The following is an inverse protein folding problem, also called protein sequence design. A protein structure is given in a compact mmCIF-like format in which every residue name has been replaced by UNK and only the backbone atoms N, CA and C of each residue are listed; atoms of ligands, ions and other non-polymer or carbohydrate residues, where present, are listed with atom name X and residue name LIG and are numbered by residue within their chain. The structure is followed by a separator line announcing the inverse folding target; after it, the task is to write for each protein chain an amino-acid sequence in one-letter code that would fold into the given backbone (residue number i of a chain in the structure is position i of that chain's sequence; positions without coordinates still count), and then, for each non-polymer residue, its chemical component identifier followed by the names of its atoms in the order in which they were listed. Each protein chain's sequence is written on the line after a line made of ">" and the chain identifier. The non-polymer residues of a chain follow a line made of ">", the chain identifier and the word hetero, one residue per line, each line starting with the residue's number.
data_IF_796985118767
#
_entry.id   IF_796985118767
#
_cell.length_a   1.000
_cell.length_b   1.000
_cell.length_c   1.000
_cell.angle_alpha   90.00
_cell.angle_beta   90.00
_cell.angle_gamma   90.00
#
_symmetry.space_group_name_H-M   'P 1'
#
loop_
_entity.id
_entity.type
_entity.pdbx_description
1 polymer ?
#
# COMPACT_ATOMS: atom_id res chain seq x y z
N UNK A 1 15.47 9.52 -23.41
CA UNK A 1 15.05 9.12 -21.95
C UNK A 1 13.59 8.23 -23.23
N UNK A 2 13.34 7.05 -22.64
CA UNK A 2 12.13 6.25 -22.57
C UNK A 2 10.96 6.39 -22.33
N UNK A 3 9.96 6.62 -22.61
CA UNK A 3 8.96 7.02 -21.64
C UNK A 3 7.81 5.57 -21.68
N UNK A 4 7.16 4.86 -20.22
CA UNK A 4 6.22 4.31 -19.87
C UNK A 4 5.03 4.72 -19.81
N UNK A 5 4.29 4.65 -20.65
CA UNK A 5 2.70 4.94 -20.57
C UNK A 5 1.88 3.88 -19.39
N UNK A 6 1.27 5.08 -18.64
CA UNK A 6 1.13 4.13 -17.79
C UNK A 6 -0.64 4.64 -18.06
N UNK A 7 -1.76 3.70 -18.93
CA UNK A 7 -2.99 4.40 -18.83
C UNK A 7 -4.19 4.93 -17.67
N UNK A 8 -3.56 3.62 -17.25
CA UNK A 8 -4.53 3.15 -15.84
C UNK A 8 -4.59 3.91 -15.05
N UNK A 9 -3.39 4.40 -14.87
CA UNK A 9 -3.39 5.94 -14.21
C UNK A 9 -3.73 7.10 -14.17
N UNK A 10 -4.25 7.10 -15.32
CA UNK A 10 -4.87 8.09 -15.88
C UNK A 10 -6.11 8.99 -15.04
N UNK A 11 -7.06 7.77 -14.57
CA UNK A 11 -8.38 8.44 -13.97
C UNK A 11 -8.12 9.06 -12.45
N UNK A 12 -6.88 8.10 -11.90
CA UNK A 12 -6.70 8.54 -10.27
C UNK A 12 -5.50 9.73 -10.56
N UNK A 13 -5.13 9.74 -11.28
CA UNK A 13 -4.29 11.08 -11.99
C UNK A 13 -5.16 12.29 -12.41
N UNK A 14 -5.92 12.04 -12.74
CA UNK A 14 -7.22 13.47 -13.37
C UNK A 14 -7.60 14.03 -11.97
N UNK A 15 -7.58 13.06 -10.88
CA UNK A 15 -8.51 13.94 -9.77
C UNK A 15 -10.50 13.58 -10.26
N UNK A 16 -10.57 12.70 -11.10
CA UNK A 16 -12.35 12.19 -11.22
C UNK A 16 -12.49 11.20 -10.07
N UNK A 17 -11.99 12.25 -8.95
CA UNK A 17 -13.15 11.64 -8.11
C UNK A 17 -14.30 12.18 -7.61
N UNK A 18 -15.37 12.12 -7.68
CA UNK A 18 -16.39 12.72 -6.79
C UNK A 18 -15.67 12.75 -5.26
N UNK A 19 -15.93 13.71 -4.75
CA UNK A 19 -15.80 14.39 -3.37
C UNK A 19 -15.95 13.56 -2.06
N UNK A 20 -15.56 12.19 -1.91
CA UNK A 20 -15.73 11.00 -1.37
C UNK A 20 -14.92 11.03 -0.03
N UNK A 21 -14.56 12.13 0.40
CA UNK A 21 -13.76 12.23 1.65
C UNK A 21 -12.10 11.39 1.40
N UNK A 22 -11.29 11.49 2.96
CA UNK A 22 -9.98 10.89 2.61
C UNK A 22 -10.82 9.25 2.85
N UNK A 23 -10.32 8.04 1.66
CA UNK A 23 -10.31 6.62 1.75
C UNK A 23 -9.85 6.10 2.46
N UNK A 24 -8.56 6.52 3.73
CA UNK A 24 -8.10 6.05 4.24
C UNK A 24 -8.49 6.32 5.70
N UNK A 25 -9.26 7.85 5.98
CA UNK A 25 -10.59 7.92 7.09
C UNK A 25 -11.42 6.73 7.31
N UNK A 26 -12.06 6.88 6.43
CA UNK A 26 -13.59 5.84 5.71
C UNK A 26 -12.77 4.63 6.12
N UNK A 27 -11.85 4.08 5.55
CA UNK A 27 -10.93 2.50 6.46
C UNK A 27 -10.85 2.58 7.64
N UNK A 28 -10.48 3.22 8.15
CA UNK A 28 -10.59 3.66 9.75
C UNK A 28 -11.61 3.18 10.77
N UNK A 29 -13.00 4.53 10.39
CA UNK A 29 -14.47 4.50 10.84
C UNK A 29 -14.69 3.42 10.36
N UNK A 30 -14.50 2.53 9.57
CA UNK A 30 -15.11 1.16 9.38
C UNK A 30 -15.92 0.78 8.10
N UNK A 31 -16.29 1.97 7.40
CA UNK A 31 -16.76 1.95 6.05
C UNK A 31 -16.65 1.18 4.80
N UNK A 32 -15.13 1.15 4.72
CA UNK A 32 -14.70 0.43 3.90
C UNK A 32 -12.86 -0.40 4.22
N UNK A 33 -13.53 -0.90 5.53
CA UNK A 33 -12.42 -2.11 6.29
C UNK A 33 -11.99 -3.17 5.57
N UNK A 34 -12.40 -3.47 4.52
CA UNK A 34 -12.39 -4.77 3.92
C UNK A 34 -10.95 -5.35 3.89
N UNK A 35 -10.72 -4.74 3.13
CA UNK A 35 -8.71 -3.97 3.15
C UNK A 35 -7.86 -4.31 3.75
N UNK A 36 -8.29 -4.10 5.25
CA UNK A 36 -7.40 -4.11 6.17
C UNK A 36 -7.27 -5.52 6.71
N UNK A 37 -5.45 -5.46 6.54
CA UNK A 37 -5.03 -7.05 7.22
C UNK A 37 -4.61 -6.39 8.70
N UNK A 38 -4.29 -5.68 9.46
CA UNK A 38 -4.00 -5.32 10.64
C UNK A 38 -4.39 -3.96 11.50
N UNK A 39 -4.26 -3.51 12.82
CA UNK A 39 -4.84 -2.51 13.45
C UNK A 39 -3.84 -2.42 13.99
N UNK A 40 -3.11 -1.34 14.55
CA UNK A 40 -2.19 -0.92 15.44
C UNK A 40 -2.90 -0.48 16.30
N UNK A 41 -1.73 0.66 17.23
CA UNK A 41 -2.47 1.25 18.18
C UNK A 41 -3.06 2.95 17.65
N UNK A 42 -1.57 3.20 16.61
CA UNK A 42 -1.50 4.79 15.88
C UNK A 42 -1.82 4.78 14.63
N UNK A 43 -1.47 3.26 14.14
CA UNK A 43 -1.33 3.16 12.85
C UNK A 43 -2.20 1.65 12.12
N UNK A 44 -2.49 1.36 11.03
CA UNK A 44 -2.73 0.20 10.47
C UNK A 44 -2.31 -0.03 9.13
N UNK A 45 -2.85 -1.32 8.55
CA UNK A 45 -1.96 -1.62 7.61
C UNK A 45 -3.09 -2.42 6.89
N UNK A 46 -3.02 -1.97 5.61
CA UNK A 46 -4.29 -2.31 4.59
C UNK A 46 -3.76 -2.36 3.01
N UNK A 47 -3.83 -3.34 2.27
CA UNK A 47 -4.14 -3.70 1.27
C UNK A 47 -4.33 -2.56 -0.10
N UNK A 48 -2.77 -1.97 -1.13
CA UNK A 48 -3.34 -1.23 -1.95
C UNK A 48 -4.54 -1.37 -2.97
N UNK A 49 -5.61 -1.22 -3.00
CA UNK A 49 -6.33 -1.27 -3.94
C UNK A 49 -5.88 -0.75 -5.59
N UNK A 50 -4.99 -0.72 -6.02
CA UNK A 50 -4.36 -0.24 -7.06
C UNK A 50 -2.93 -1.38 -6.90
N UNK A 51 -2.42 -2.08 -6.38
CA UNK A 51 -1.18 -3.16 -6.55
C UNK A 51 0.08 -3.22 -7.46
N UNK A 52 1.03 -2.61 -7.04
CA UNK A 52 2.07 -2.79 -7.99
C UNK A 52 2.61 -4.19 -8.48
N UNK A 53 2.33 -4.84 -6.63
CA UNK A 53 2.67 -6.38 -7.16
C UNK A 53 1.53 -7.15 -6.03
N UNK A 54 1.16 -8.11 -6.52
CA UNK A 54 0.75 -8.99 -5.56
C UNK A 54 1.09 -8.47 -3.83
N UNK A 55 0.38 -8.54 -3.17
CA UNK A 55 0.64 -8.29 -1.81
C UNK A 55 1.37 -6.80 -1.40
N UNK A 56 0.80 -6.33 -1.94
CA UNK A 56 1.31 -4.60 -1.99
C UNK A 56 0.52 -3.94 -0.53
N UNK A 57 1.35 -3.79 -0.03
CA UNK A 57 0.34 -3.46 1.09
C UNK A 57 0.78 -1.43 1.77
N UNK A 58 0.32 -0.69 2.43
CA UNK A 58 -0.07 0.32 2.88
C UNK A 58 -0.25 0.23 3.97
N UNK A 59 1.26 1.06 4.95
CA UNK A 59 0.87 1.03 6.45
C UNK A 59 0.78 2.85 6.58
N UNK A 60 -0.40 3.25 7.26
CA UNK A 60 -1.11 4.21 7.36
C UNK A 60 -1.61 4.56 8.63
N UNK A 61 -1.02 6.07 9.11
CA UNK A 61 -1.73 6.61 10.75
C UNK A 61 -2.71 6.46 10.94
N UNK A 62 -3.33 6.21 11.62
CA UNK A 62 -4.94 6.66 12.01
C UNK A 62 -5.43 7.80 12.18
N UNK A 63 -4.52 8.82 12.58
CA UNK A 63 -5.11 10.23 12.22
C UNK A 63 -4.52 10.75 10.68
N UNK A 64 -5.28 11.64 10.40
CA UNK A 64 -5.30 12.32 9.22
C UNK A 64 -4.36 13.28 9.13
N UNK A 65 -2.84 13.16 8.90
CA UNK A 65 -1.88 13.73 8.52
C UNK A 65 -1.76 13.37 6.95
N UNK A 66 -0.66 14.32 6.47
CA UNK A 66 0.21 14.55 5.13
C UNK A 66 1.29 14.61 5.26
N UNK A 67 2.04 14.91 6.09
CA UNK A 67 3.90 15.12 6.27
C UNK A 67 3.75 14.01 7.39
N UNK A 68 5.52 13.51 7.37
CA UNK A 68 6.08 12.73 8.44
C UNK A 68 6.33 13.92 9.28
N UNK A 69 6.64 15.34 9.21
CA UNK A 69 6.81 16.26 10.11
C UNK A 69 5.34 16.30 10.89
N UNK A 70 4.00 16.29 10.36
CA UNK A 70 3.02 16.06 11.43
C UNK A 70 2.67 14.92 12.25
N UNK A 71 3.82 13.98 12.37
CA UNK A 71 3.49 12.79 12.91
C UNK A 71 4.35 12.66 13.86
N UNK A 72 3.89 12.05 15.01
CA UNK A 72 4.18 12.21 16.44
C UNK A 72 5.26 11.53 16.28
N UNK A 73 6.21 11.04 17.37
CA UNK A 73 7.30 9.69 17.27
C UNK A 73 6.50 8.50 17.66
N UNK A 74 5.64 8.04 18.33
CA UNK A 74 5.06 7.05 18.63
C UNK A 74 4.70 6.50 17.30
N UNK A 75 3.64 7.60 16.04
CA UNK A 75 3.58 7.30 15.29
C UNK A 75 4.28 6.60 13.90
N UNK A 76 5.35 7.55 13.95
CA UNK A 76 6.80 7.10 13.33
C UNK A 76 7.15 5.99 13.55
N UNK A 77 7.17 5.34 14.94
CA UNK A 77 7.88 4.30 15.83
C UNK A 77 6.99 3.30 15.36
N UNK A 78 5.73 3.31 15.08
CA UNK A 78 4.81 1.97 14.88
C UNK A 78 4.64 1.96 13.70
N UNK A 79 5.23 3.13 13.03
CA UNK A 79 4.82 2.94 10.81
C UNK A 79 6.17 2.40 11.02
N UNK A 80 6.99 2.17 11.05
CA UNK A 80 8.62 1.14 10.93
C UNK A 80 8.54 -0.04 11.55
N UNK A 81 7.61 0.06 13.17
CA UNK A 81 7.35 -1.71 13.41
C UNK A 81 6.60 -2.36 12.39
N UNK A 82 5.26 -1.63 11.58
CA UNK A 82 4.72 -2.06 11.08
C UNK A 82 5.34 -2.67 9.73
N UNK A 83 6.03 -1.70 9.14
CA UNK A 83 7.21 -1.81 7.91
C UNK A 83 7.86 -3.23 8.20
N UNK A 84 8.77 -3.71 9.00
CA UNK A 84 8.91 -4.45 9.59
C UNK A 84 8.29 -5.88 9.62
N UNK A 85 7.17 -6.04 10.88
CA UNK A 85 6.15 -7.00 10.57
C UNK A 85 5.82 -7.05 8.98
N UNK A 86 5.53 -6.33 7.98
CA UNK A 86 4.97 -6.26 6.78
C UNK A 86 5.67 -7.46 6.34
N UNK A 87 7.24 -6.94 6.30
CA UNK A 87 8.62 -7.69 5.49
C UNK A 87 8.51 -9.06 5.77
N UNK A 88 8.01 -9.22 7.32
CA UNK A 88 8.11 -10.59 7.91
C UNK A 88 7.11 -11.35 7.17
N UNK A 89 5.94 -10.88 7.31
CA UNK A 89 4.43 -11.50 7.09
C UNK A 89 4.45 -11.78 5.52
N UNK A 90 5.20 -10.83 4.65
CA UNK A 90 5.22 -11.18 3.33
C UNK A 90 6.44 -12.01 2.83
N UNK A 91 6.80 -12.02 3.82
CA UNK A 91 8.43 -13.52 3.52
C UNK A 91 7.70 -14.53 3.54
N UNK A 92 7.11 -14.89 5.04
CA UNK A 92 6.09 -15.91 5.48
C UNK A 92 5.03 -16.52 4.30
N UNK A 93 4.28 -15.35 3.70
CA UNK A 93 3.17 -15.37 2.39
C UNK A 93 3.59 -15.75 0.92
N UNK A 94 4.46 -15.39 1.00
CA UNK A 94 4.92 -15.10 -0.83
C UNK A 94 6.62 -15.46 -1.29
N UNK A 95 7.25 -15.71 -0.01
CA UNK A 95 8.78 -15.69 -0.07
C UNK A 95 9.57 -14.60 -1.25
N UNK A 96 9.20 -13.88 -1.48
CA UNK A 96 9.67 -12.37 -2.40
C UNK A 96 10.92 -12.58 -2.47
N UNK A 97 11.77 -12.02 -3.60
CA UNK A 97 13.39 -12.11 -3.98
C UNK A 97 13.86 -10.83 -3.17
N UNK A 98 13.06 -9.57 -2.91
CA UNK A 98 12.99 -8.27 -2.44
C UNK A 98 11.85 -7.59 -1.84
N UNK A 99 12.02 -6.56 -1.97
CA UNK A 99 11.00 -5.62 -1.38
C UNK A 99 11.45 -4.13 -1.76
N UNK A 100 10.27 -3.41 -1.88
CA UNK A 100 10.85 -1.71 -1.90
C UNK A 100 9.65 -1.31 -0.77
N UNK A 101 10.24 -0.09 0.04
CA UNK A 101 9.80 0.25 0.81
C UNK A 101 9.76 1.77 0.91
N UNK A 102 8.75 2.89 0.84
CA UNK A 102 8.92 4.21 1.11
C UNK A 102 7.62 5.01 1.04
N UNK A 103 7.59 6.35 1.20
CA UNK A 103 6.48 7.11 1.38
C UNK A 103 7.01 7.96 -0.16
N UNK A 104 5.95 8.26 -0.83
CA UNK A 104 5.63 9.43 -1.71
C UNK A 104 5.53 10.68 -1.34
N UNK A 105 5.50 11.58 -1.01
CA UNK A 105 5.26 13.06 -0.99
C UNK A 105 5.18 14.12 -1.99
N UNK A 106 3.73 14.36 -2.39
CA UNK A 106 3.52 15.29 -3.44
C UNK A 106 3.26 14.15 -4.60
N UNK A 107 2.51 15.19 -5.73
CA UNK A 107 2.17 14.56 -6.64
C UNK A 107 3.34 14.35 -7.79
N UNK A 108 4.88 15.29 -7.33
CA UNK A 108 5.71 14.73 -8.45
C UNK A 108 6.13 13.56 -8.13
N UNK A 109 6.56 13.64 -6.57
CA UNK A 109 6.79 11.89 -6.09
C UNK A 109 6.49 10.77 -6.49
N UNK A 110 4.77 11.31 -6.82
CA UNK A 110 4.18 9.86 -7.20
C UNK A 110 3.08 9.71 -6.47
N UNK A 111 2.69 10.56 -5.38
CA UNK A 111 1.97 10.03 -4.30
C UNK A 111 0.44 10.60 -5.31
N UNK A 112 -0.72 9.29 -5.05
CA UNK A 112 -2.10 9.49 -5.70
C UNK A 112 -3.01 9.77 -4.63
N UNK A 113 -2.64 9.69 -3.28
CA UNK A 113 -3.68 10.33 -2.00
C UNK A 113 -2.38 11.32 -1.72
N UNK A 114 -2.72 12.61 -1.68
CA UNK A 114 -2.01 13.47 -1.06
C UNK A 114 -1.94 14.18 -0.01
N UNK A 115 -3.61 14.21 0.74
CA UNK A 115 -4.02 14.66 2.17
C UNK A 115 -3.75 13.75 3.57
N UNK A 116 -3.64 12.42 3.08
CA UNK A 116 -3.12 11.24 4.16
C UNK A 116 -1.56 10.63 3.59
N UNK A 117 -0.99 10.50 4.76
CA UNK A 117 0.46 9.89 4.73
C UNK A 117 0.24 8.60 4.98
N UNK A 118 1.08 7.28 3.94
CA UNK A 118 0.87 6.49 3.67
C UNK A 118 2.45 5.70 3.02
N UNK A 119 2.81 4.82 3.75
CA UNK A 119 4.25 3.91 3.41
C UNK A 119 3.91 2.68 2.69
N UNK A 120 4.78 2.73 1.60
CA UNK A 120 4.56 1.73 0.81
C UNK A 120 5.61 0.47 1.05
N UNK A 121 5.08 -0.89 1.21
CA UNK A 121 5.22 -1.96 0.89
C UNK A 121 5.27 -3.01 -0.34
N UNK A 122 6.09 -3.20 -0.98
CA UNK A 122 5.79 -3.56 -2.35
C UNK A 122 6.78 -4.95 -2.41
N UNK A 123 6.11 -6.23 -2.02
CA UNK A 123 7.27 -7.58 -2.48
C UNK A 123 7.57 -7.49 -3.70
N UNK A 124 8.79 -7.91 -3.92
CA UNK A 124 9.44 -8.09 -5.47
C UNK A 124 10.07 -9.49 -5.85
N UNK A 125 9.75 -9.79 -7.13
CA UNK A 125 10.31 -10.92 -7.52
C UNK A 125 11.13 -10.52 -9.00
N UNK A 126 12.11 -11.42 -9.26
CA UNK A 126 12.51 -11.47 -10.72
C UNK A 126 11.74 -11.50 -11.29
N UNK A 127 11.67 -10.72 -12.93
CA UNK A 127 11.01 -10.65 -13.58
C UNK A 127 9.37 -9.71 -13.65
N UNK A 128 9.54 -9.52 -12.31
CA UNK A 128 7.74 -8.92 -12.14
C UNK A 128 7.76 -7.90 -12.99
N UNK A 129 9.15 -7.20 -13.66
CA UNK A 129 8.40 -6.65 -14.88
C UNK A 129 9.28 -7.81 -16.31
N UNK A 130 8.04 -7.37 -16.89
CA UNK A 130 8.33 -8.30 -18.18
C UNK A 130 7.50 -7.32 -19.40
N UNK A 131 7.58 -8.09 -20.50
CA UNK A 131 6.59 -7.51 -21.64
C UNK A 131 5.10 -7.71 -21.02
N UNK A 132 4.51 -8.23 -20.72
CA UNK A 132 3.11 -7.48 -20.16
C UNK A 132 3.05 -6.65 -19.53
N UNK A 133 4.26 -6.11 -18.88
CA UNK A 133 3.77 -4.52 -18.03
C UNK A 133 4.37 -3.52 -18.72
N UNK A 134 5.28 -3.85 -19.63
CA UNK A 134 6.07 -3.16 -20.45
C UNK A 134 5.97 -2.48 -21.66
N UNK A 135 4.86 -3.88 -22.42
CA UNK A 135 4.86 -3.31 -24.02
C UNK A 135 3.46 -3.22 -23.96
N UNK A 136 2.80 -4.87 -23.10
CA UNK A 136 0.77 -4.34 -22.90
C UNK A 136 0.46 -4.34 -22.24
N UNK A 137 1.28 -3.06 -21.31
CA UNK A 137 0.61 -2.15 -19.91
C UNK A 137 -0.58 -3.26 -19.63
N UNK A 138 -0.59 -4.45 -19.18
CA UNK A 138 -1.18 -5.21 -18.33
C UNK A 138 -0.46 -5.62 -17.05
N UNK A 139 -0.57 -5.76 -15.86
CA UNK A 139 -0.47 -6.35 -14.71
C UNK A 139 -1.15 -7.77 -14.35
N UNK A 140 -0.44 -8.59 -14.55
CA UNK A 140 -0.67 -9.94 -14.20
C UNK A 140 -0.58 -9.88 -12.46
N UNK A 141 -1.92 -9.77 -11.70
CA UNK A 141 -2.21 -10.14 -10.57
C UNK A 141 -2.42 -11.41 -10.37
N UNK A 142 -1.47 -12.26 -9.76
CA UNK A 142 -1.90 -13.78 -9.44
C UNK A 142 -3.28 -14.32 -8.27
N UNK A 143 -3.12 -13.39 -7.47
CA UNK A 143 -4.59 -13.52 -6.31
C UNK A 143 -5.46 -12.09 -6.39
N UNK A 144 -6.84 -12.22 -6.05
CA UNK A 144 -7.78 -11.16 -5.55
C UNK A 144 -7.07 -10.64 -4.70
N UNK A 145 -7.73 -9.37 -4.06
CA UNK A 145 -7.42 -8.44 -2.72
C UNK A 145 -7.79 -8.94 -1.32
N UNK A 146 -9.25 -9.79 -1.77
CA UNK A 146 -9.66 -10.14 -0.40
C UNK A 146 -9.28 -11.20 -0.34
N UNK A 147 -8.30 -12.61 -1.60
CA UNK A 147 -7.70 -13.35 -0.81
C UNK A 147 -6.44 -13.82 -0.15
N UNK A 148 -6.13 -12.26 -0.87
CA UNK A 148 -4.54 -11.55 0.02
C UNK A 148 -4.93 -11.48 1.46
N UNK A 149 -5.91 -10.41 1.11
CA UNK A 149 -6.56 -10.01 2.65
C UNK A 149 -6.43 -11.20 3.98
N UNK A 150 -7.75 -12.30 3.31
CA UNK A 150 -7.67 -13.55 4.17
C UNK A 150 -6.43 -14.35 4.62
N UNK A 151 -5.23 -14.15 3.77
CA UNK A 151 -4.30 -15.11 3.76
C UNK A 151 -3.14 -14.24 4.68
N UNK A 152 -3.39 -12.99 4.51
CA UNK A 152 -1.73 -11.99 5.34
C UNK A 152 -2.94 -12.41 6.91
N UNK A 153 -3.92 -11.70 7.06
CA UNK A 153 -4.26 -11.29 8.13
C UNK A 153 -3.99 -12.40 9.47
N UNK A 154 -4.25 -13.56 9.53
CA UNK A 154 -3.64 -15.00 10.70
C UNK A 154 -2.34 -14.76 10.92
N UNK A 155 -1.64 -14.35 9.77
CA UNK A 155 0.00 -14.21 9.43
C UNK A 155 0.16 -13.30 10.91
N UNK A 156 0.01 -11.80 10.43
CA UNK A 156 0.00 -10.50 11.21
C UNK A 156 -0.47 -11.10 12.91
N UNK A 157 -1.58 -11.48 12.83
CA UNK A 157 -2.00 -12.35 14.22
C UNK A 157 -1.46 -13.18 15.18
N UNK A 158 -0.58 -13.79 14.04
CA UNK A 158 0.21 -14.70 15.14
C UNK A 158 1.62 -13.99 15.44
N UNK A 159 1.98 -12.64 14.68
CA UNK A 159 2.90 -12.32 14.96
C UNK A 159 3.41 -11.56 16.44
N UNK A 160 2.15 -11.38 16.94
CA UNK A 160 1.87 -10.59 18.81
C UNK A 160 1.26 -11.16 19.64
#
# INVERSE_FOLDING_TARGET
>A
MDYLWSPWRLPYVKGDRENTGCVFCAAVSGEDASLIVFRGATCFIILNKFPYNNGHLLIVPNRHISQPSEATSDELAELMTLARDSQLVLTEAYNPHGMNMGINLGKPAGAGILDHLHMHVVPRWNGDTNYMTVVGQTRVLPEELHVTAERLRPIFQGLR
#
